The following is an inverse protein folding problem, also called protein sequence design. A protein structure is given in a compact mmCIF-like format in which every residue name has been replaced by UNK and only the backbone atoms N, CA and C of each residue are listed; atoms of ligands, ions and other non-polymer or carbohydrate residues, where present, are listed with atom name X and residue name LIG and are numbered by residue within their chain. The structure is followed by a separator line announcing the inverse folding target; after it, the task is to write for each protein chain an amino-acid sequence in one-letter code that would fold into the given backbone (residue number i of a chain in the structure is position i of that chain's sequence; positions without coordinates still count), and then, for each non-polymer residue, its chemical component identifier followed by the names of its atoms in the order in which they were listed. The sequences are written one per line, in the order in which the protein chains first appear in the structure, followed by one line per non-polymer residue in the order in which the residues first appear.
data_IF_430819555080
#
_entry.id   IF_430819555080
#
_cell.length_a   1.000
_cell.length_b   1.000
_cell.length_c   1.000
_cell.angle_alpha   90.00
_cell.angle_beta   90.00
_cell.angle_gamma   90.00
#
_symmetry.space_group_name_H-M   'P 1'
#
loop_
_entity.id
_entity.type
_entity.pdbx_description
1 polymer ?
#
# COMPACT_ATOMS: atom_id res chain seq x y z
N UNK A 1 -21.34 9.96 -5.57
CA UNK A 1 -20.36 10.08 -4.20
C UNK A 1 -19.85 8.67 -4.57
N UNK A 2 -18.61 8.85 -5.17
CA UNK A 2 -18.03 7.15 -5.79
C UNK A 2 -17.06 6.85 -4.53
N UNK A 3 -17.22 6.37 -3.35
CA UNK A 3 -16.81 5.63 -2.44
C UNK A 3 -16.78 3.95 -2.46
N UNK A 4 -15.56 3.77 -2.36
CA UNK A 4 -15.46 2.13 -2.52
C UNK A 4 -14.61 1.43 -1.61
N UNK A 5 -14.77 0.26 -1.03
CA UNK A 5 -13.87 -0.64 -0.19
C UNK A 5 -13.38 -2.01 -0.81
N UNK A 6 -12.23 -2.15 -0.64
CA UNK A 6 -12.43 -3.70 -1.06
C UNK A 6 -11.89 -3.99 0.82
N UNK A 7 -12.52 -5.46 0.94
CA UNK A 7 -12.10 -5.72 2.35
C UNK A 7 -11.98 -7.54 1.69
N UNK A 8 -10.37 -8.00 2.03
CA UNK A 8 -10.40 -9.12 1.38
C UNK A 8 -9.53 -9.86 2.83
N UNK A 9 -9.75 -11.02 2.70
CA UNK A 9 -9.29 -12.24 4.02
C UNK A 9 -8.77 -13.65 3.45
N UNK A 10 -7.54 -14.01 4.11
CA UNK A 10 -6.82 -14.91 4.14
C UNK A 10 -6.46 -15.25 2.52
N UNK A 11 -6.56 -16.13 1.80
CA UNK A 11 -6.01 -16.38 0.41
C UNK A 11 -6.44 -15.81 -0.64
N UNK A 12 -7.19 -14.74 -0.12
CA UNK A 12 -8.08 -13.76 -1.07
C UNK A 12 -7.00 -12.43 -1.00
N UNK A 13 -6.06 -12.27 0.05
CA UNK A 13 -5.08 -10.99 0.53
C UNK A 13 -3.94 -11.41 -0.67
N UNK A 14 -3.75 -12.51 -1.54
CA UNK A 14 -3.12 -12.64 -2.67
C UNK A 14 -3.31 -11.94 -3.81
N UNK A 15 -3.11 -10.65 -4.10
CA UNK A 15 -2.80 -9.47 -5.13
C UNK A 15 -3.98 -8.83 -4.54
N UNK A 16 -3.70 -7.36 -4.82
CA UNK A 16 -4.42 -5.83 -4.48
C UNK A 16 -5.59 -5.78 -4.00
N UNK A 17 -6.34 -6.41 -5.25
CA UNK A 17 -7.80 -5.64 -5.66
C UNK A 17 -8.50 -7.32 -5.76
N UNK A 18 -8.70 -8.19 -5.16
CA UNK A 18 -9.48 -8.90 -5.75
C UNK A 18 -10.86 -9.14 -5.65
N UNK A 19 -12.09 -9.75 -6.26
CA UNK A 19 -13.18 -9.39 -6.09
C UNK A 19 -13.98 -10.34 -5.04
N UNK A 20 -15.04 -9.58 -4.56
CA UNK A 20 -15.71 -9.83 -3.39
C UNK A 20 -16.16 -11.71 -3.52
N UNK A 21 -15.39 -12.67 -2.78
CA UNK A 21 -16.15 -14.07 -2.56
C UNK A 21 -16.82 -14.39 -1.21
N UNK A 22 -17.40 -15.32 -1.80
CA UNK A 22 -18.29 -15.81 -0.62
C UNK A 22 -17.59 -16.49 0.36
N UNK A 23 -16.53 -16.69 0.62
CA UNK A 23 -15.12 -17.21 1.57
C UNK A 23 -15.35 -16.66 2.69
N UNK A 24 -15.72 -17.37 3.89
CA UNK A 24 -15.57 -16.94 5.43
C UNK A 24 -14.65 -16.76 6.00
N UNK A 25 -14.69 -15.53 7.05
CA UNK A 25 -13.17 -15.02 7.21
C UNK A 25 -13.18 -16.30 8.68
N UNK A 26 -11.74 -16.61 8.78
CA UNK A 26 -11.53 -17.95 9.53
C UNK A 26 -10.63 -17.29 10.86
N UNK A 27 -10.46 -17.71 11.76
CA UNK A 27 -9.16 -17.37 13.01
C UNK A 27 -8.12 -17.86 12.28
N UNK A 28 -7.07 -16.57 12.76
CA UNK A 28 -5.88 -16.57 12.15
C UNK A 28 -5.68 -15.66 10.45
N UNK A 29 -6.46 -15.50 9.53
CA UNK A 29 -6.54 -14.84 7.93
C UNK A 29 -5.80 -13.28 8.41
N UNK A 30 -5.22 -12.85 7.49
CA UNK A 30 -4.93 -11.68 7.56
C UNK A 30 -6.14 -11.29 6.61
N UNK A 31 -5.95 -10.02 7.20
CA UNK A 31 -7.35 -9.45 6.26
C UNK A 31 -6.76 -7.71 6.02
N UNK A 32 -6.90 -7.64 4.64
CA UNK A 32 -6.30 -6.14 3.74
C UNK A 32 -7.89 -5.38 3.61
N UNK A 33 -7.88 -4.39 4.49
CA UNK A 33 -9.11 -3.60 4.20
C UNK A 33 -8.23 -2.07 3.85
N UNK A 34 -8.79 -2.06 2.54
CA UNK A 34 -8.74 -0.68 1.81
C UNK A 34 -10.09 -0.16 1.33
N UNK A 35 -10.20 1.37 2.07
CA UNK A 35 -11.25 2.05 1.55
C UNK A 35 -10.76 3.49 0.91
N UNK A 36 -11.06 4.11 0.05
CA UNK A 36 -11.31 5.23 -0.70
C UNK A 36 -12.44 6.47 -0.51
N UNK A 37 -12.42 6.98 0.27
CA UNK A 37 -13.62 7.92 0.45
C UNK A 37 -13.13 9.20 -0.32
N UNK A 38 -14.18 10.04 -0.87
CA UNK A 38 -14.00 11.39 -1.82
C UNK A 38 -14.90 12.52 -0.58
N UNK A 39 -13.90 13.24 0.07
CA UNK A 39 -14.10 14.12 0.60
C UNK A 39 -13.86 15.35 0.66
N UNK A 40 -14.73 16.16 0.01
CA UNK A 40 -14.97 17.76 -0.36
C UNK A 40 -14.44 17.68 -1.80
N UNK A 41 -14.44 16.54 -2.98
CA UNK A 41 -14.63 16.01 -3.93
C UNK A 41 -13.46 15.65 -3.98
N UNK A 42 -12.33 15.74 -3.34
CA UNK A 42 -10.69 15.18 -3.36
C UNK A 42 -10.97 13.49 -2.66
N UNK A 43 -10.49 12.34 -3.50
CA UNK A 43 -9.93 11.13 -2.88
C UNK A 43 -8.90 10.62 -2.20
N UNK A 44 -9.21 10.34 -0.74
CA UNK A 44 -7.90 9.82 -0.30
C UNK A 44 -7.86 8.13 0.01
N UNK A 45 -7.09 7.95 0.03
CA UNK A 45 -6.99 5.91 0.74
C UNK A 45 -6.40 5.97 2.17
N UNK A 46 -7.36 4.92 2.73
CA UNK A 46 -6.58 4.74 3.88
C UNK A 46 -6.69 2.68 3.86
N UNK A 47 -5.57 2.45 4.23
CA UNK A 47 -5.45 0.45 4.10
C UNK A 47 -4.61 0.40 5.81
N UNK A 48 -5.54 -0.85 5.75
CA UNK A 48 -4.68 -1.72 7.02
C UNK A 48 -4.62 -2.94 6.74
N UNK A 49 -3.83 -3.59 7.40
CA UNK A 49 -3.81 -4.57 7.54
C UNK A 49 -4.36 -5.16 9.14
N UNK A 50 -5.16 -6.31 9.02
CA UNK A 50 -5.73 -6.97 10.06
C UNK A 50 -5.66 -8.00 10.56
N UNK A 51 -5.68 -9.18 11.57
CA UNK A 51 -5.69 -9.65 11.55
C UNK A 51 -6.59 -10.65 12.60
N UNK A 52 -7.76 -11.56 11.97
CA UNK A 52 -8.43 -12.54 12.86
C UNK A 52 -8.39 -13.22 13.66
N UNK A 53 -8.77 -12.48 15.00
CA UNK A 53 -8.30 -13.13 16.16
C UNK A 53 -6.75 -13.42 16.63
N UNK A 54 -6.10 -13.80 15.46
CA UNK A 54 -4.57 -13.98 16.01
C UNK A 54 -3.93 -13.89 14.83
N UNK A 55 -2.32 -14.17 15.22
CA UNK A 55 -1.44 -14.19 14.22
C UNK A 55 -0.30 -14.80 14.21
N UNK A 56 0.29 -15.44 13.00
CA UNK A 56 1.83 -16.00 13.45
C UNK A 56 2.49 -15.34 13.70
N UNK A 57 3.53 -15.59 14.15
CA UNK A 57 4.92 -14.70 14.23
C UNK A 57 5.34 -14.39 13.06
N UNK A 58 5.53 -15.21 12.19
CA UNK A 58 5.46 -15.06 10.54
C UNK A 58 5.15 -13.80 9.87
N UNK A 59 3.57 -13.69 10.46
CA UNK A 59 2.87 -12.53 9.81
C UNK A 59 3.10 -10.94 10.46
N UNK A 60 3.51 -11.01 11.92
CA UNK A 60 3.80 -10.01 12.69
C UNK A 60 5.05 -9.67 12.33
N UNK A 61 6.33 -10.40 12.18
CA UNK A 61 6.81 -10.11 11.35
C UNK A 61 7.43 -9.44 9.69
N UNK A 62 6.52 -9.58 9.30
CA UNK A 62 6.24 -9.50 7.76
C UNK A 62 5.55 -7.98 8.38
N UNK A 63 4.44 -7.61 8.73
CA UNK A 63 3.51 -6.45 9.16
C UNK A 63 4.64 -5.28 10.06
N UNK A 64 5.54 -5.93 10.86
CA UNK A 64 6.42 -4.90 11.93
C UNK A 64 7.69 -4.43 10.27
N UNK A 65 8.34 -5.14 9.35
CA UNK A 65 8.78 -5.03 8.09
C UNK A 65 8.11 -3.73 7.48
N UNK A 66 7.10 -4.28 7.13
CA UNK A 66 6.16 -3.40 6.28
C UNK A 66 5.72 -2.00 6.89
N UNK A 67 5.69 -1.88 8.09
CA UNK A 67 5.75 -0.65 9.06
C UNK A 67 6.71 0.26 8.93
N UNK A 68 8.11 -0.45 8.98
CA UNK A 68 8.95 0.26 8.84
C UNK A 68 9.53 1.02 7.79
N UNK A 69 8.85 0.17 6.80
CA UNK A 69 9.40 0.74 5.66
C UNK A 69 8.37 2.15 4.68
N UNK A 70 6.90 1.96 5.50
CA UNK A 70 5.99 2.85 5.64
C UNK A 70 6.90 4.14 6.01
N UNK A 71 7.21 3.81 7.39
CA UNK A 71 7.90 5.26 8.72
C UNK A 71 9.20 5.80 7.96
N UNK A 72 10.08 4.55 7.68
CA UNK A 72 10.71 5.30 6.54
C UNK A 72 10.62 6.39 5.29
N UNK A 73 9.41 5.91 4.37
CA UNK A 73 9.12 5.91 3.57
C UNK A 73 8.22 7.75 3.53
N UNK A 74 7.70 7.88 5.08
CA UNK A 74 6.74 9.36 5.45
C UNK A 74 8.17 10.16 4.95
N UNK A 75 9.63 10.20 6.05
CA UNK A 75 10.27 11.01 6.55
C UNK A 75 11.16 11.36 4.62
N UNK A 76 10.73 10.14 3.95
CA UNK A 76 11.43 10.79 2.76
C UNK A 76 10.48 11.57 1.88
N UNK A 77 9.47 11.72 2.09
CA UNK A 77 8.37 12.75 1.57
C UNK A 77 9.02 13.83 1.51
N UNK A 78 9.87 14.67 1.37
CA UNK A 78 10.33 15.86 0.90
C UNK A 78 10.32 16.70 -0.24
N UNK A 79 10.60 17.87 -0.44
CA UNK A 79 10.46 18.94 -1.44
C UNK A 79 11.96 18.83 -2.00
N UNK A 80 12.18 17.90 -3.17
CA UNK A 80 13.39 17.86 -4.10
C UNK A 80 13.91 16.86 -4.07
N UNK A 81 13.22 16.08 -3.42
CA UNK A 81 13.47 14.58 -3.44
C UNK A 81 12.53 13.70 -4.88
N UNK A 82 13.55 12.84 -5.52
CA UNK A 82 12.81 12.32 -7.08
C UNK A 82 12.07 10.95 -6.16
N UNK A 83 11.45 11.05 -6.66
CA UNK A 83 10.30 9.70 -6.34
C UNK A 83 10.95 8.10 -6.97
N UNK A 84 11.88 8.35 -7.98
CA UNK A 84 12.32 7.06 -7.90
C UNK A 84 14.10 7.10 -6.85
N UNK A 85 14.49 7.95 -6.17
CA UNK A 85 15.30 7.59 -5.22
C UNK A 85 14.95 7.26 -4.23
N UNK A 86 13.49 7.46 -3.64
CA UNK A 86 12.80 7.10 -2.43
C UNK A 86 12.62 5.52 -2.88
N UNK A 87 11.67 5.28 -3.97
CA UNK A 87 11.75 4.07 -4.14
C UNK A 87 12.97 3.14 -4.06
N UNK A 88 14.40 3.38 -4.46
CA UNK A 88 15.58 2.67 -4.38
C UNK A 88 16.01 2.38 -2.40
N UNK A 89 15.73 3.61 -1.71
CA UNK A 89 16.18 3.80 -0.46
C UNK A 89 14.97 2.47 -0.10
N UNK A 90 13.49 2.65 -0.04
CA UNK A 90 12.95 1.45 0.48
C UNK A 90 13.07 0.33 0.03
N UNK A 91 13.70 0.26 -1.11
CA UNK A 91 13.99 -1.23 -1.58
C UNK A 91 14.97 -1.75 -0.68
N UNK A 92 16.31 -1.24 -0.36
CA UNK A 92 17.28 -1.32 0.41
C UNK A 92 17.01 -2.06 1.58
N UNK A 93 15.87 -1.47 2.23
CA UNK A 93 15.11 -2.33 3.59
C UNK A 93 14.67 -3.18 3.70
N UNK A 94 13.80 -3.22 2.11
CA UNK A 94 13.06 -5.10 2.28
C UNK A 94 14.25 -6.16 1.61
N UNK A 95 15.36 -5.65 0.76
CA UNK A 95 16.40 -6.61 0.67
C UNK A 95 17.21 -6.92 1.75
N UNK A 96 17.21 -5.99 2.77
CA UNK A 96 17.74 -6.45 3.82
C UNK A 96 17.28 -7.61 4.73
N UNK A 97 15.96 -7.89 4.64
CA UNK A 97 14.61 -8.90 5.17
C UNK A 97 14.55 -9.55 4.22
N UNK A 98 15.43 -9.79 2.85
CA UNK A 98 14.67 -10.32 1.84
C UNK A 98 13.47 -10.60 1.11
N UNK A 99 12.86 -9.55 1.47
CA UNK A 99 11.10 -9.53 0.97
C UNK A 99 11.18 -8.51 -0.33
N UNK A 100 12.54 -7.92 -1.11
CA UNK A 100 12.13 -7.52 -2.13
C UNK A 100 11.49 -7.64 -3.26
N UNK A 101 11.58 -9.19 -3.51
CA UNK A 101 11.11 -9.87 -4.51
C UNK A 101 9.35 -10.52 -4.59
N UNK A 102 8.82 -10.16 -3.06
CA UNK A 102 7.56 -10.09 -3.12
C UNK A 102 6.98 -8.19 -3.86
N UNK A 103 7.50 -7.82 -3.50
CA UNK A 103 7.12 -6.54 -4.14
C UNK A 103 6.57 -6.03 -5.40
N UNK A 104 5.11 -6.21 -5.71
CA UNK A 104 4.52 -6.17 -6.99
C UNK A 104 4.06 -3.98 -7.64
N UNK A 105 4.03 -3.58 -6.03
CA UNK A 105 3.69 -2.28 -6.76
C UNK A 105 4.77 -1.53 -6.04
N UNK A 106 4.58 0.09 -6.28
CA UNK A 106 5.28 1.78 -5.96
C UNK A 106 4.73 1.37 -4.63
N UNK A 107 5.62 2.35 -3.44
CA UNK A 107 5.04 2.74 -2.45
C UNK A 107 3.93 3.50 -2.00
N UNK A 108 3.89 3.99 -2.96
CA UNK A 108 2.83 5.02 -2.67
C UNK A 108 2.51 5.87 -4.02
N UNK A 109 1.78 6.77 -4.11
CA UNK A 109 1.18 7.46 -5.28
C UNK A 109 0.02 8.52 -5.16
N UNK A 110 -0.21 9.74 -5.97
CA UNK A 110 -0.87 10.52 -5.80
C UNK A 110 -2.42 10.28 -5.79
N UNK A 111 -3.03 11.43 -5.26
CA UNK A 111 -4.36 11.37 -4.66
C UNK A 111 -5.14 12.87 -5.16
N UNK A 112 -6.28 12.70 -5.42
CA UNK A 112 -6.57 14.33 -5.61
C UNK A 112 -8.34 14.03 -6.01
N UNK A 113 -8.70 14.68 -7.38
CA UNK A 113 -10.03 14.79 -7.91
C UNK A 113 -10.53 13.67 -8.53
N UNK A 114 -9.35 13.16 -9.38
CA UNK A 114 -9.61 11.59 -10.18
C UNK A 114 -9.68 10.43 -9.02
N UNK A 115 -10.53 9.62 -9.58
CA UNK A 115 -10.19 8.07 -8.74
C UNK A 115 -8.85 7.67 -8.34
N UNK A 116 -8.89 6.23 -7.55
CA UNK A 116 -7.50 5.97 -7.66
C UNK A 116 -6.77 5.35 -8.71
N UNK A 117 -7.86 4.95 -9.66
CA UNK A 117 -6.79 4.57 -11.05
C UNK A 117 -6.65 5.75 -12.01
N UNK A 118 -7.08 6.75 -12.00
CA UNK A 118 -6.59 7.64 -12.94
C UNK A 118 -5.11 8.53 -11.84
N UNK A 119 -5.57 8.54 -10.88
CA UNK A 119 -4.63 9.20 -9.57
C UNK A 119 -3.70 8.71 -9.80
N UNK A 120 -3.36 7.47 -10.12
CA UNK A 120 -2.09 6.87 -10.46
C UNK A 120 -1.17 6.81 -11.91
N UNK A 121 -2.06 7.10 -12.84
CA UNK A 121 -1.60 6.90 -14.48
C UNK A 121 -1.33 8.56 -14.14
N UNK A 122 -2.15 9.60 -13.44
CA UNK A 122 -2.61 11.16 -13.95
C UNK A 122 -1.49 11.79 -13.15
N UNK A 123 -0.50 11.24 -12.44
CA UNK A 123 0.12 12.16 -11.21
C UNK A 123 1.16 11.19 -10.90
N UNK A 124 1.51 11.36 -9.65
CA UNK A 124 3.05 10.89 -9.53
C UNK A 124 2.60 9.54 -8.64
N UNK A 125 3.97 8.09 -9.12
CA UNK A 125 4.06 7.32 -7.98
C UNK A 125 5.42 7.36 -7.57
N UNK A 126 5.64 6.53 -6.35
CA UNK A 126 7.42 6.07 -5.70
C UNK A 126 7.49 4.97 -6.57
N UNK A 127 8.32 4.63 -7.60
CA UNK A 127 8.84 3.76 -8.18
C UNK A 127 9.91 4.17 -8.44
N UNK A 128 11.03 3.04 -9.28
CA UNK A 128 12.03 3.39 -9.85
C UNK A 128 11.91 4.16 -11.09
N UNK A 129 10.83 3.93 -11.83
CA UNK A 129 10.92 4.48 -13.31
C UNK A 129 10.58 6.10 -13.24
N UNK A 130 9.80 6.22 -12.14
CA UNK A 130 9.09 7.90 -11.62
C UNK A 130 10.32 8.25 -11.33
N UNK A 131 10.80 9.43 -12.49
CA UNK A 131 11.90 10.84 -12.03
C UNK A 131 11.19 12.02 -11.88
N UNK A 132 9.90 11.91 -11.55
CA UNK A 132 9.15 13.22 -10.86
C UNK A 132 9.77 13.35 -9.23
N UNK A 133 10.11 15.38 -9.52
CA UNK A 133 10.35 15.78 -8.07
C UNK A 133 9.38 15.95 -7.38
N UNK A 134 9.63 15.49 -5.93
CA UNK A 134 8.69 16.58 -5.41
C UNK A 134 8.45 17.50 -4.88
N UNK A 135 7.33 18.96 -5.13
CA UNK A 135 7.26 19.73 -4.52
C UNK A 135 6.82 20.26 -3.64
#
# INVERSE_FOLDING_TARGET
MDTWTWFQSGVNTDGAHNPVTSRKIKRGDILSLNCFPMVAGYYVALERTLFAESASKEHIRLWEVNCHVHDEGKKLLVPGKKCSDIAKELNAIYAEHDLLKYRTFGYGHSFGVLCHYYGREGGLELREDCDTVLQ
#
